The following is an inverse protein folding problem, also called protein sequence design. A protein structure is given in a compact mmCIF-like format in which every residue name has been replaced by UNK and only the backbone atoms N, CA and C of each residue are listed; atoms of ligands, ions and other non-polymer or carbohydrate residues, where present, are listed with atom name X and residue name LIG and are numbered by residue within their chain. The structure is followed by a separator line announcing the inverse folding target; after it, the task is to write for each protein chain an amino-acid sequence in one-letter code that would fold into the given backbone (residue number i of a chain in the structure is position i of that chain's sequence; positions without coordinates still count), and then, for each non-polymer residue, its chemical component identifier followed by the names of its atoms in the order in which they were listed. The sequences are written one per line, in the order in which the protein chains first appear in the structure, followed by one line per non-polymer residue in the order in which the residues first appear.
data_IF_073350169169
#
_entry.id   IF_073350169169
#
_cell.length_a   1.000
_cell.length_b   1.000
_cell.length_c   1.000
_cell.angle_alpha   90.00
_cell.angle_beta   90.00
_cell.angle_gamma   90.00
#
_symmetry.space_group_name_H-M   'P 1'
#
loop_
_entity.id
_entity.type
_entity.pdbx_description
1 polymer ?
#
# COMPACT_ATOMS: atom_id res chain seq x y z
N UNK A 1 -8.46 -7.03 10.87
CA UNK A 1 -9.04 -6.44 9.39
C UNK A 1 -8.31 -7.96 8.15
N UNK A 2 -9.59 -7.76 7.48
CA UNK A 2 -9.07 -8.59 6.58
C UNK A 2 -8.70 -7.32 5.13
N UNK A 3 -8.14 -7.91 4.33
CA UNK A 3 -7.25 -7.42 3.47
C UNK A 3 -8.34 -5.93 2.66
N UNK A 4 -9.46 -6.47 2.39
CA UNK A 4 -10.55 -5.63 1.87
C UNK A 4 -10.83 -4.37 3.14
N UNK A 5 -10.93 -4.83 4.48
CA UNK A 5 -10.64 -3.44 5.27
C UNK A 5 -9.76 -2.89 5.45
N UNK A 6 -8.61 -3.09 5.64
CA UNK A 6 -7.36 -2.64 5.49
C UNK A 6 -7.34 -1.68 4.21
N UNK A 7 -7.45 -2.12 3.50
CA UNK A 7 -7.24 -1.44 2.01
C UNK A 7 -8.33 -0.36 1.98
N UNK A 8 -9.29 -0.03 2.37
CA UNK A 8 -10.71 0.73 2.60
C UNK A 8 -9.88 1.70 4.04
N UNK A 9 -9.48 1.39 4.54
CA UNK A 9 -9.25 2.75 5.59
C UNK A 9 -7.73 2.96 5.03
N UNK A 10 -7.11 2.76 4.29
CA UNK A 10 -5.65 2.97 3.86
C UNK A 10 -5.58 4.22 2.59
N UNK A 11 -7.18 4.00 1.84
CA UNK A 11 -7.86 4.70 0.76
C UNK A 11 -8.79 6.20 1.44
N UNK A 12 -8.79 5.75 2.60
CA UNK A 12 -9.78 7.11 3.47
C UNK A 12 -8.74 7.69 3.60
N UNK A 13 -7.14 7.25 4.48
CA UNK A 13 -5.65 7.77 5.06
C UNK A 13 -5.45 8.75 3.79
N UNK A 14 -5.04 7.88 2.94
CA UNK A 14 -4.07 8.65 2.02
C UNK A 14 -4.78 9.50 0.71
N UNK A 15 -6.36 9.79 1.13
CA UNK A 15 -7.46 11.03 0.43
C UNK A 15 -7.08 12.12 1.06
N UNK A 16 -6.98 11.86 2.22
CA UNK A 16 -6.60 12.97 3.12
C UNK A 16 -5.82 13.88 3.02
N UNK A 17 -4.33 12.58 2.56
CA UNK A 17 -3.22 13.07 3.07
C UNK A 17 -2.72 13.38 1.39
N UNK A 18 -3.92 13.24 0.72
CA UNK A 18 -3.28 13.27 -1.14
C UNK A 18 -2.23 12.53 -1.67
N UNK A 19 -2.17 11.78 -1.06
CA UNK A 19 -1.19 10.91 -1.71
C UNK A 19 -1.56 9.16 -2.30
N UNK A 20 -2.76 9.20 -2.79
CA UNK A 20 -3.15 8.17 -3.14
C UNK A 20 -2.71 7.40 -4.48
N UNK A 21 -2.16 8.04 -5.20
CA UNK A 21 -1.41 8.29 -6.56
C UNK A 21 0.17 7.26 -5.90
N UNK A 22 0.88 7.71 -4.60
CA UNK A 22 2.14 7.20 -4.72
C UNK A 22 2.08 5.63 -4.49
N UNK A 23 0.71 4.59 -4.16
CA UNK A 23 0.71 3.41 -4.48
C UNK A 23 1.07 2.45 -5.78
N UNK A 24 0.83 3.71 -6.65
CA UNK A 24 1.23 3.28 -8.16
C UNK A 24 2.46 3.56 -8.79
N UNK A 25 2.23 4.89 -8.09
CA UNK A 25 3.42 5.52 -8.82
C UNK A 25 4.91 4.87 -9.03
N UNK A 26 5.53 4.97 -9.58
CA UNK A 26 7.39 4.48 -9.75
C UNK A 26 8.33 5.46 -8.78
N UNK A 27 8.76 4.82 -8.01
CA UNK A 27 9.71 5.04 -7.01
C UNK A 27 10.96 6.35 -7.49
N UNK A 28 11.08 7.53 -7.13
CA UNK A 28 11.92 8.35 -8.27
C UNK A 28 13.24 7.55 -8.28
N UNK A 29 14.15 8.26 -9.41
CA UNK A 29 15.37 7.36 -9.37
C UNK A 29 16.54 8.12 -8.09
N UNK A 30 17.59 7.39 -7.83
CA UNK A 30 18.39 8.37 -7.35
C UNK A 30 19.15 9.34 -7.86
N UNK A 31 19.21 10.82 -7.32
CA UNK A 31 19.94 11.20 -8.24
C UNK A 31 21.45 11.17 -8.35
N UNK A 32 22.36 11.05 -9.16
CA UNK A 32 24.01 11.29 -9.38
C UNK A 32 24.57 12.37 -8.40
N UNK A 33 25.60 11.81 -7.74
CA UNK A 33 26.39 11.95 -6.65
C UNK A 33 26.70 13.93 -6.90
N UNK A 34 27.22 13.50 -8.40
CA UNK A 34 27.12 15.12 -8.89
C UNK A 34 26.29 15.84 -9.62
N UNK A 35 24.77 15.69 -9.04
CA UNK A 35 23.69 16.37 -9.07
C UNK A 35 23.72 17.59 -8.08
N UNK A 36 23.14 18.91 -8.84
CA UNK A 36 23.03 20.23 -7.86
C UNK A 36 22.04 19.65 -6.64
N UNK A 37 22.59 20.47 -5.36
CA UNK A 37 21.77 20.40 -4.31
C UNK A 37 20.12 20.76 -4.56
N UNK A 38 19.81 21.47 -5.50
CA UNK A 38 18.56 21.57 -5.61
C UNK A 38 17.47 20.29 -6.03
N UNK A 39 18.41 19.41 -7.27
CA UNK A 39 18.11 18.27 -7.38
C UNK A 39 17.84 17.17 -6.25
N UNK A 40 18.69 17.01 -5.73
CA UNK A 40 18.92 15.92 -4.34
C UNK A 40 17.81 16.90 -3.19
N UNK A 41 17.28 17.83 -3.27
CA UNK A 41 16.31 18.15 -2.37
C UNK A 41 15.05 17.76 -3.02
N UNK A 42 14.70 18.21 -4.17
CA UNK A 42 13.50 17.59 -5.19
C UNK A 42 13.55 16.31 -4.95
N UNK A 43 14.26 15.50 -5.25
CA UNK A 43 14.88 13.50 -4.70
C UNK A 43 13.85 13.28 -3.46
N UNK A 44 14.65 14.14 -2.54
CA UNK A 44 14.53 13.51 -1.05
C UNK A 44 13.00 14.08 -0.63
N UNK A 45 12.35 15.49 -0.99
CA UNK A 45 10.75 15.59 -0.94
C UNK A 45 10.01 14.40 -1.63
N UNK A 46 10.58 14.31 -3.19
CA UNK A 46 9.47 12.95 -3.65
C UNK A 46 10.04 11.57 -2.84
N UNK A 47 10.48 11.21 -2.64
CA UNK A 47 10.96 9.69 -1.49
C UNK A 47 10.45 10.32 -0.37
N UNK A 48 10.10 10.83 0.30
CA UNK A 48 9.54 11.26 1.57
C UNK A 48 7.64 10.87 1.29
N UNK A 49 7.14 11.32 0.25
CA UNK A 49 6.27 11.10 0.23
C UNK A 49 5.77 9.46 -0.08
N UNK A 50 6.71 8.28 -0.94
CA UNK A 50 6.96 7.78 -1.09
C UNK A 50 6.89 6.31 0.42
N UNK A 51 7.90 7.72 1.24
CA UNK A 51 7.90 6.66 2.29
C UNK A 51 6.81 6.90 3.49
N UNK A 52 6.18 7.95 3.25
CA UNK A 52 5.31 8.21 4.26
C UNK A 52 4.21 7.33 3.69
N UNK A 53 3.97 7.23 2.21
CA UNK A 53 2.56 5.69 2.42
C UNK A 53 3.00 4.53 2.62
N UNK A 54 4.18 4.33 2.22
CA UNK A 54 4.81 3.17 3.28
C UNK A 54 4.68 3.13 4.63
N UNK A 55 4.82 3.76 5.34
CA UNK A 55 4.46 3.77 6.96
C UNK A 55 2.81 3.39 6.72
N UNK A 56 1.74 4.38 6.48
CA UNK A 56 0.38 4.48 6.41
C UNK A 56 -0.01 3.06 5.98
N UNK A 57 0.56 2.19 5.06
CA UNK A 57 -0.06 0.56 4.61
C UNK A 57 0.88 0.05 5.82
N UNK A 58 1.75 0.03 6.48
CA UNK A 58 2.65 -0.41 7.78
C UNK A 58 1.46 -0.48 9.50
N UNK A 59 0.83 0.62 9.06
CA UNK A 59 0.24 1.08 10.44
C UNK A 59 -0.45 0.19 10.98
N UNK A 60 -1.43 -0.36 9.77
CA UNK A 60 -2.57 -0.46 9.97
C UNK A 60 -2.27 -2.27 10.18
N UNK A 61 -1.02 -2.71 9.42
CA UNK A 61 -0.79 -4.38 9.80
C UNK A 61 -0.25 -5.13 11.09
N UNK A 62 -0.42 -6.40 11.08
CA UNK A 62 0.62 -6.92 11.63
C UNK A 62 2.00 -7.01 11.86
N UNK A 63 2.65 -7.00 13.03
CA UNK A 63 4.01 -7.38 13.41
C UNK A 63 4.97 -8.18 12.13
N UNK A 64 3.82 -9.23 11.90
CA UNK A 64 5.01 -10.05 11.22
C UNK A 64 4.80 -9.09 9.57
N UNK A 65 3.93 -9.04 9.00
CA UNK A 65 3.58 -8.45 7.93
C UNK A 65 4.67 -6.70 7.38
N UNK A 66 4.32 -6.21 8.83
CA UNK A 66 5.41 -5.03 9.15
C UNK A 66 6.59 -5.34 9.24
N UNK A 67 7.23 -6.62 9.72
CA UNK A 67 8.78 -6.45 9.46
C UNK A 67 9.51 -7.41 8.06
N UNK A 68 8.07 -7.95 7.28
CA UNK A 68 8.32 -7.94 5.86
C UNK A 68 8.61 -7.33 5.25
N UNK A 69 7.41 -6.46 5.67
CA UNK A 69 7.50 -5.03 4.60
C UNK A 69 8.07 -3.32 4.62
N UNK A 70 8.94 -3.30 5.65
CA UNK A 70 9.60 -2.36 6.20
C UNK A 70 10.08 -1.96 5.39
N UNK A 71 10.74 -2.19 4.65
CA UNK A 71 11.60 -2.08 3.71
C UNK A 71 11.53 -1.78 2.24
N UNK A 72 9.95 -2.13 1.80
CA UNK A 72 9.31 -2.72 0.52
C UNK A 72 9.12 -1.16 -0.07
N UNK A 73 9.07 -0.32 -1.29
CA UNK A 73 8.24 0.88 -1.96
C UNK A 73 6.65 0.43 -1.95
N UNK A 74 6.05 1.26 -1.49
CA UNK A 74 4.56 1.25 -1.51
C UNK A 74 3.95 0.59 -2.17
N UNK A 75 4.17 0.62 -3.86
CA UNK A 75 3.70 -0.45 -4.90
C UNK A 75 4.19 -1.52 -5.02
N UNK A 76 5.44 -2.13 -4.55
CA UNK A 76 5.85 -3.77 -4.69
C UNK A 76 5.05 -4.30 -3.49
N UNK A 77 5.14 -3.48 -2.22
CA UNK A 77 4.14 -4.15 -1.02
C UNK A 77 2.63 -4.46 -1.30
N UNK A 78 2.23 -3.27 -2.31
CA UNK A 78 0.18 -3.60 -2.45
C UNK A 78 0.18 -4.66 -3.82
N UNK A 79 1.09 -4.97 -4.28
CA UNK A 79 1.25 -6.01 -5.54
C UNK A 79 1.45 -7.24 -4.90
N UNK A 80 2.79 -7.33 -3.89
CA UNK A 80 2.59 -8.38 -3.02
C UNK A 80 1.76 -8.63 -2.52
N UNK A 81 0.71 -7.97 -1.50
CA UNK A 81 -0.36 -8.20 -0.42
C UNK A 81 -1.65 -8.57 -1.39
N UNK A 82 -1.59 -7.95 -2.66
CA UNK A 82 -2.99 -8.43 -3.25
C UNK A 82 -2.89 -9.78 -3.84
N UNK A 83 -1.48 -10.49 -3.90
CA UNK A 83 -0.99 -11.85 -3.97
C UNK A 83 -1.24 -12.68 -2.98
N UNK A 84 -1.34 -12.54 -1.65
CA UNK A 84 -1.36 -13.22 -1.00
C UNK A 84 -2.91 -12.97 -0.22
N UNK A 85 -3.40 -11.82 -0.54
CA UNK A 85 -5.27 -12.01 0.49
C UNK A 85 -6.04 -11.68 -0.47
N UNK A 86 -6.03 -11.03 -1.46
CA UNK A 86 -7.31 -11.26 -2.88
C UNK A 86 -7.39 -12.08 -3.39
N UNK A 87 -8.73 -12.83 -2.66
CA UNK A 87 -9.20 -13.85 -3.20
C UNK A 87 -9.78 -13.89 -4.44
N UNK A 88 -9.66 -14.30 -5.60
CA UNK A 88 -10.80 -14.53 -6.34
C UNK A 88 -11.92 -14.39 -6.47
N UNK A 89 -12.47 -13.35 -7.44
CA UNK A 89 -14.15 -12.92 -7.34
C UNK A 89 -15.16 -14.05 -6.94
N UNK A 90 -14.84 -15.05 -7.53
CA UNK A 90 -14.93 -16.52 -7.71
C UNK A 90 -15.89 -16.68 -6.45
N UNK A 91 -14.50 -17.02 -5.14
CA UNK A 91 -14.50 -17.44 -4.21
C UNK A 91 -15.54 -16.34 -2.98
N UNK A 92 -15.50 -15.18 -2.79
CA UNK A 92 -16.47 -13.66 -2.45
C UNK A 92 -18.05 -14.30 -3.09
N UNK A 93 -18.12 -14.79 -4.06
CA UNK A 93 -19.84 -14.81 -4.50
C UNK A 93 -20.43 -15.94 -3.67
N UNK A 94 -19.38 -17.09 -3.77
CA UNK A 94 -19.50 -18.65 -2.72
C UNK A 94 -19.62 -18.06 -1.46
N UNK A 95 -18.80 -17.55 -0.79
CA UNK A 95 -19.10 -17.26 0.74
C UNK A 95 -20.12 -16.49 1.34
N UNK A 96 -20.47 -15.14 -0.15
CA UNK A 96 -21.53 -14.66 0.21
C UNK A 96 -22.92 -15.34 -0.04
N UNK A 97 -23.06 -16.43 -0.95
CA UNK A 97 -24.08 -17.29 -1.37
C UNK A 97 -24.11 -17.92 -0.31
N UNK A 98 -23.45 -18.85 0.10
CA UNK A 98 -23.39 -19.57 0.98
C UNK A 98 -23.81 -18.50 2.54
N UNK A 99 -23.30 -17.76 2.69
CA UNK A 99 -23.47 -17.07 4.19
C UNK A 99 -25.52 -16.44 3.93
N UNK A 100 -25.33 -16.31 2.65
CA UNK A 100 -26.94 -16.29 2.64
C UNK A 100 -28.03 -17.25 3.24
N UNK A 101 -27.56 -18.79 2.44
CA UNK A 101 -28.10 -19.50 2.81
C UNK A 101 -27.85 -20.58 3.81
N UNK A 102 -27.21 -19.43 5.05
CA UNK A 102 -26.88 -20.43 6.29
C UNK A 102 -27.71 -19.27 6.92
N UNK A 103 -28.27 -18.51 6.63
CA UNK A 103 -29.11 -17.43 7.59
C UNK A 103 -31.15 -18.10 7.05
N UNK A 104 -30.80 -19.37 7.08
CA UNK A 104 -32.52 -20.04 7.09
C UNK A 104 -32.69 -20.66 8.58
#
# INVERSE_FOLDING_TARGET
PNFNEWYRSLRIVLRVADTFDYLYKPSPDQPADTATEAKKAAFRAEYKKHSDVACFMLGEMSHALQRQFENYPPQNMLAELRKMFEKPPVVEIYDLVDALHSCR
#
